data_IF_977439317680
#
_entry.id   IF_977439317680
#
_cell.length_a   1.000
_cell.length_b   1.000
_cell.length_c   1.000
_cell.angle_alpha   90.00
_cell.angle_beta   90.00
_cell.angle_gamma   90.00
#
_symmetry.space_group_name_H-M   'P 1'
#
loop_
_entity.id
_entity.type
_entity.pdbx_description
1 polymer ?
#
# COMPACT_ATOMS: atom_id res chain seq x y z
N UNK A 1 -39.99 -9.41 -44.86
CA UNK A 1 -39.30 -8.63 -44.96
C UNK A 1 -40.55 -7.52 -44.50
N UNK A 2 -40.41 -7.09 -43.47
CA UNK A 2 -41.03 -6.85 -42.59
C UNK A 2 -40.98 -6.91 -40.79
N UNK A 3 -41.44 -5.79 -40.10
CA UNK A 3 -41.22 -6.08 -38.64
C UNK A 3 -40.38 -6.07 -37.66
N UNK A 4 -39.02 -5.69 -37.87
CA UNK A 4 -37.86 -5.52 -37.01
C UNK A 4 -37.54 -4.49 -37.16
N UNK A 5 -38.04 -3.27 -37.40
CA UNK A 5 -37.49 -2.02 -37.73
C UNK A 5 -38.57 -0.86 -36.31
N UNK A 6 -39.25 -1.46 -36.57
CA UNK A 6 -40.38 -0.49 -35.67
C UNK A 6 -40.56 -0.55 -34.47
N UNK A 7 -39.49 -1.43 -33.34
CA UNK A 7 -39.61 -1.91 -32.07
C UNK A 7 -37.90 -0.47 -31.44
N UNK A 8 -37.38 0.02 -32.24
CA UNK A 8 -36.13 0.76 -31.77
C UNK A 8 -36.34 2.16 -31.68
N UNK A 9 -37.30 2.63 -31.57
CA UNK A 9 -37.96 3.84 -31.20
C UNK A 9 -38.82 4.36 -30.95
N UNK A 10 -38.91 3.60 -29.52
CA UNK A 10 -40.11 4.14 -28.15
C UNK A 10 -38.87 3.52 -26.75
N UNK A 11 -37.70 3.67 -26.80
CA UNK A 11 -37.17 4.35 -25.54
C UNK A 11 -37.26 5.88 -25.59
N UNK A 12 -38.42 6.18 -24.93
CA UNK A 12 -38.48 7.36 -24.56
C UNK A 12 -37.05 8.45 -23.61
N UNK A 13 -36.25 9.00 -24.30
CA UNK A 13 -36.05 9.84 -23.64
C UNK A 13 -36.84 10.29 -22.20
N UNK A 14 -37.07 9.76 -20.83
CA UNK A 14 -37.15 9.98 -19.76
C UNK A 14 -36.44 11.48 -19.22
N UNK A 15 -36.30 12.44 -19.53
CA UNK A 15 -35.39 13.54 -19.02
C UNK A 15 -36.16 13.71 -17.78
N UNK A 16 -35.30 13.25 -16.99
CA UNK A 16 -35.58 13.76 -15.38
C UNK A 16 -35.70 15.37 -15.46
N UNK A 17 -36.68 15.56 -15.37
CA UNK A 17 -37.53 16.66 -14.62
C UNK A 17 -36.27 17.31 -13.37
N UNK A 18 -34.96 18.11 -13.48
CA UNK A 18 -34.43 18.95 -12.70
C UNK A 18 -35.67 19.15 -11.38
N UNK A 19 -35.99 18.95 -10.55
CA UNK A 19 -36.39 19.53 -9.15
C UNK A 19 -35.22 20.65 -8.95
N UNK A 20 -35.54 22.31 -9.08
CA UNK A 20 -34.49 22.38 -8.20
C UNK A 20 -34.78 22.49 -6.92
N UNK A 21 -33.42 21.39 -6.20
CA UNK A 21 -33.38 21.47 -4.95
C UNK A 21 -32.97 22.90 -3.99
N UNK A 22 -34.26 23.14 -3.25
CA UNK A 22 -34.38 24.42 -2.62
C UNK A 22 -32.82 24.07 -1.89
N UNK A 23 -31.90 25.02 -2.41
CA UNK A 23 -30.59 25.10 -2.02
C UNK A 23 -30.12 25.66 -0.15
N UNK A 24 -30.40 23.93 0.60
CA UNK A 24 -29.81 24.33 1.59
C UNK A 24 -28.21 24.31 1.65
N UNK A 25 -27.88 25.76 2.28
CA UNK A 25 -26.28 25.99 2.25
C UNK A 25 -25.58 24.98 2.59
N UNK A 26 -24.65 24.32 1.82
CA UNK A 26 -23.64 23.40 2.22
C UNK A 26 -23.17 24.30 3.52
N UNK A 27 -22.93 23.40 4.53
CA UNK A 27 -22.08 23.84 5.45
C UNK A 27 -20.75 24.01 5.56
N UNK A 28 -20.13 25.12 5.33
CA UNK A 28 -18.35 24.95 5.21
C UNK A 28 -17.43 24.11 5.89
N UNK A 29 -16.51 23.30 5.15
CA UNK A 29 -15.83 22.31 5.39
C UNK A 29 -15.40 22.56 6.64
N UNK A 30 -15.17 23.45 6.82
CA UNK A 30 -14.51 24.63 8.35
C UNK A 30 -15.14 24.35 9.46
N UNK A 31 -16.54 24.37 9.84
CA UNK A 31 -17.49 23.97 10.78
C UNK A 31 -17.62 22.65 11.54
N UNK A 32 -17.30 20.91 10.33
CA UNK A 32 -17.82 20.39 11.07
C UNK A 32 -15.81 19.71 11.19
N UNK A 33 -15.71 20.59 11.45
CA UNK A 33 -13.98 20.14 11.47
C UNK A 33 -13.52 20.55 13.10
N UNK A 34 -13.28 19.82 14.05
CA UNK A 34 -12.96 20.04 15.66
C UNK A 34 -11.83 19.31 16.03
N UNK A 35 -11.08 20.44 17.25
CA UNK A 35 -10.05 19.34 17.51
C UNK A 35 -9.97 18.35 18.75
N UNK A 36 -9.86 17.64 18.86
CA UNK A 36 -9.69 16.01 19.35
C UNK A 36 -8.82 16.61 20.86
N UNK A 37 -9.63 16.08 21.76
CA UNK A 37 -9.03 15.93 23.29
C UNK A 37 -7.58 15.30 23.31
N UNK A 38 -6.70 15.18 22.85
CA UNK A 38 -6.19 13.74 22.59
C UNK A 38 -4.57 14.19 23.55
N UNK A 39 -4.71 13.81 24.76
CA UNK A 39 -3.33 14.06 25.38
C UNK A 39 -2.65 12.33 25.81
N UNK A 40 -1.45 12.96 24.87
CA UNK A 40 -0.15 11.45 25.60
C UNK A 40 0.70 12.05 26.03
N UNK A 41 1.46 11.36 26.95
CA UNK A 41 2.03 11.72 28.35
C UNK A 41 2.24 13.10 28.90
N UNK A 42 0.92 13.28 28.95
CA UNK A 42 0.53 14.87 29.74
C UNK A 42 0.54 15.88 28.70
N UNK A 43 0.62 15.68 27.25
CA UNK A 43 1.05 16.88 26.25
C UNK A 43 -0.13 16.53 25.57
N UNK A 44 -1.25 17.82 25.12
CA UNK A 44 -2.01 17.78 23.99
C UNK A 44 -1.64 17.78 23.15
N UNK A 45 -1.80 17.29 22.35
CA UNK A 45 -1.91 16.83 20.49
C UNK A 45 -2.74 17.83 20.04
N UNK A 46 -2.31 18.27 18.82
CA UNK A 46 -2.90 19.27 17.83
C UNK A 46 -3.45 18.38 17.00
N UNK A 47 -4.46 17.55 17.36
CA UNK A 47 -4.95 16.73 16.07
C UNK A 47 -6.16 16.97 15.85
N UNK A 48 -7.10 17.41 14.70
CA UNK A 48 -8.27 17.76 14.74
C UNK A 48 -9.16 16.59 14.08
N UNK A 49 -10.68 16.34 13.73
CA UNK A 49 -11.43 15.56 13.44
C UNK A 49 -12.63 15.92 12.71
N UNK A 50 -12.49 15.70 11.35
CA UNK A 50 -13.31 16.04 10.79
C UNK A 50 -14.30 15.17 10.27
N UNK A 51 -15.55 15.75 11.10
CA UNK A 51 -16.56 14.27 11.14
C UNK A 51 -18.09 14.83 11.03
N UNK A 52 -19.20 14.28 10.37
CA UNK A 52 -20.57 15.16 10.37
C UNK A 52 -21.94 14.87 11.20
N UNK A 53 -21.16 13.66 11.81
CA UNK A 53 -21.67 13.00 13.22
C UNK A 53 -21.34 12.63 13.92
N UNK A 54 -22.08 12.66 15.76
CA UNK A 54 -21.44 12.05 17.05
C UNK A 54 -20.46 11.31 16.66
N UNK A 55 -21.42 9.79 15.87
CA UNK A 55 -20.73 8.83 15.93
C UNK A 55 -19.62 8.48 14.97
N UNK A 56 -19.69 9.38 14.15
CA UNK A 56 -18.47 8.92 13.16
C UNK A 56 -17.42 10.31 13.78
N UNK A 57 -17.21 10.94 14.39
CA UNK A 57 -16.52 12.12 15.59
C UNK A 57 -15.90 10.92 16.44
N UNK A 58 -16.85 10.29 17.22
CA UNK A 58 -16.53 9.07 18.53
C UNK A 58 -15.36 8.00 17.58
N UNK A 59 -15.63 8.01 16.25
CA UNK A 59 -15.05 6.45 15.57
C UNK A 59 -13.44 7.31 15.04
N UNK A 60 -13.32 8.30 14.79
CA UNK A 60 -12.43 8.94 14.15
C UNK A 60 -11.14 9.40 15.66
N UNK A 61 -12.29 9.88 16.10
CA UNK A 61 -11.38 10.20 17.72
C UNK A 61 -10.82 8.71 18.32
N UNK A 62 -11.47 7.30 18.41
CA UNK A 62 -10.51 6.50 19.00
C UNK A 62 -9.42 5.85 18.16
N UNK A 63 -10.27 6.00 16.76
CA UNK A 63 -9.19 5.12 15.84
C UNK A 63 -7.61 6.30 15.89
N UNK A 64 -7.94 7.57 16.08
CA UNK A 64 -6.62 8.12 16.17
C UNK A 64 -6.02 8.11 16.85
N UNK A 65 -6.62 8.51 18.25
CA UNK A 65 -6.09 8.07 19.65
C UNK A 65 -4.93 7.06 19.84
N UNK A 66 -5.86 5.72 19.67
CA UNK A 66 -4.41 4.42 19.76
C UNK A 66 -2.95 4.30 18.77
N UNK A 67 -3.86 5.05 17.83
CA UNK A 67 -2.08 5.22 16.60
C UNK A 67 -1.16 6.69 16.81
N UNK A 68 -2.14 7.32 17.16
CA UNK A 68 -1.31 8.79 17.33
C UNK A 68 -0.33 8.65 18.56
N UNK A 69 -1.16 8.09 19.46
CA UNK A 69 -0.07 7.83 20.95
C UNK A 69 1.55 7.13 20.47
N UNK A 70 0.84 5.92 20.05
CA UNK A 70 2.30 5.28 19.70
C UNK A 70 3.07 5.90 18.79
N UNK A 71 2.46 6.25 17.23
CA UNK A 71 3.11 7.45 16.76
C UNK A 71 4.29 8.45 17.10
N UNK A 72 3.87 8.94 18.52
CA UNK A 72 4.27 10.05 19.27
C UNK A 72 5.68 9.66 19.91
N UNK A 73 5.22 8.30 20.65
CA UNK A 73 6.11 8.03 21.20
C UNK A 73 7.31 6.83 20.67
N UNK A 74 7.18 6.74 19.16
CA UNK A 74 7.75 6.31 18.23
C UNK A 74 9.06 8.01 17.82
N UNK A 75 8.56 8.20 17.51
CA UNK A 75 9.24 9.66 17.42
C UNK A 75 9.58 10.64 18.61
N UNK A 76 9.11 10.91 20.20
CA UNK A 76 9.54 11.26 20.74
C UNK A 76 9.01 12.46 21.39
N UNK A 77 7.87 12.81 20.63
CA UNK A 77 6.76 14.37 20.53
C UNK A 77 6.08 14.53 19.10
N UNK A 78 5.14 15.18 19.12
CA UNK A 78 3.74 15.29 18.08
C UNK A 78 3.71 16.74 17.83
N UNK A 79 4.75 17.62 17.69
CA UNK A 79 4.63 18.66 17.38
C UNK A 79 4.02 19.64 16.27
N UNK A 80 3.41 18.38 15.34
CA UNK A 80 2.90 18.32 14.13
C UNK A 80 0.87 18.25 14.58
N UNK A 81 0.74 19.40 13.40
CA UNK A 81 -1.28 18.99 13.35
C UNK A 81 -1.39 18.11 12.74
N UNK A 82 -1.92 17.33 12.76
CA UNK A 82 -3.12 16.29 12.17
C UNK A 82 -4.33 16.86 11.84
N UNK A 83 -5.10 16.27 10.75
CA UNK A 83 -6.75 16.02 10.45
C UNK A 83 -6.80 14.90 10.01
N UNK A 84 -7.98 14.16 10.43
CA UNK A 84 -8.60 13.01 10.43
C UNK A 84 -9.62 13.47 9.92
N UNK A 85 -10.04 12.68 8.53
CA UNK A 85 -11.25 12.97 7.77
C UNK A 85 -12.30 11.69 7.78
N UNK A 86 -13.14 11.69 8.53
CA UNK A 86 -14.09 10.74 8.65
C UNK A 86 -14.91 10.49 6.94
N UNK A 87 -14.58 9.90 6.78
CA UNK A 87 -16.13 9.51 5.14
C UNK A 87 -16.97 8.93 5.89
N UNK A 88 -18.12 9.65 4.90
CA UNK A 88 -19.40 9.24 4.96
C UNK A 88 -19.77 7.95 4.14
N UNK A 89 -21.08 7.18 4.65
CA UNK A 89 -21.26 6.27 3.80
C UNK A 89 -22.24 6.88 2.53
N UNK A 90 -22.09 6.09 1.84
CA UNK A 90 -22.43 6.85 -0.02
C UNK A 90 -21.55 7.96 -0.46
N UNK A 91 -20.43 8.62 0.06
CA UNK A 91 -19.82 9.44 -0.73
C UNK A 91 -18.52 8.85 -0.83
N UNK A 92 -18.17 9.58 -2.48
CA UNK A 92 -16.92 8.74 -3.42
C UNK A 92 -15.44 8.94 -2.65
N UNK A 93 -15.31 7.35 -2.25
CA UNK A 93 -13.77 7.61 -1.97
C UNK A 93 -12.74 9.07 -2.85
N UNK A 94 -12.01 9.53 -2.11
CA UNK A 94 -11.26 10.26 -3.03
C UNK A 94 -10.10 9.76 -4.26
N UNK A 95 -9.91 8.89 -4.28
CA UNK A 95 -9.28 7.79 -5.41
C UNK A 95 -10.42 8.21 -6.72
N UNK A 96 -11.60 8.39 -6.24
CA UNK A 96 -12.75 8.45 -7.86
C UNK A 96 -12.40 9.87 -8.31
N UNK A 97 -12.38 10.92 -7.31
CA UNK A 97 -11.85 12.32 -7.57
C UNK A 97 -10.71 12.69 -8.62
N UNK A 98 -10.02 11.92 -7.77
CA UNK A 98 -8.14 12.19 -7.91
C UNK A 98 -8.34 11.41 -10.21
N UNK A 99 -8.96 10.04 -9.87
CA UNK A 99 -9.03 9.57 -10.78
C UNK A 99 -10.05 10.45 -12.44
N UNK A 100 -10.84 11.07 -11.75
CA UNK A 100 -11.53 11.86 -12.55
C UNK A 100 -11.05 12.83 -13.73
N UNK A 101 -10.37 13.72 -12.29
CA UNK A 101 -9.35 14.64 -12.85
C UNK A 101 -8.46 14.36 -13.57
N UNK A 102 -8.01 12.79 -13.28
CA UNK A 102 -6.79 12.47 -14.43
C UNK A 102 -7.19 12.47 -15.91
N UNK A 103 -8.19 11.36 -15.75
CA UNK A 103 -8.91 11.32 -17.19
C UNK A 103 -9.39 12.92 -17.57
N UNK A 104 -9.99 13.87 -17.02
CA UNK A 104 -10.09 15.03 -18.00
C UNK A 104 -8.95 15.40 -18.33
N UNK A 105 -7.91 15.54 -17.49
CA UNK A 105 -6.41 15.92 -18.24
C UNK A 105 -5.95 15.39 -19.28
N UNK A 106 -5.77 14.07 -19.35
CA UNK A 106 -5.64 12.78 -20.53
C UNK A 106 -6.76 13.29 -21.61
N UNK A 107 -8.01 13.62 -21.17
CA UNK A 107 -9.24 14.22 -22.73
C UNK A 107 -8.75 15.46 -22.64
N UNK A 108 -7.99 16.22 -22.51
CA UNK A 108 -7.84 17.60 -22.48
C UNK A 108 -8.98 18.97 -22.51
N UNK A 109 -9.24 18.02 -21.22
CA UNK A 109 -10.81 18.91 -21.23
C UNK A 109 -10.52 20.08 -19.86
N UNK A 110 -9.12 20.13 -19.55
CA UNK A 110 -8.71 20.73 -18.28
C UNK A 110 -8.07 22.08 -18.78
N UNK A 111 -8.04 22.91 -18.26
CA UNK A 111 -7.00 23.83 -18.53
C UNK A 111 -5.64 23.69 -18.49
N UNK A 112 -4.40 24.14 -19.71
CA UNK A 112 -3.07 23.37 -19.60
C UNK A 112 -2.78 23.51 -18.48
N UNK A 113 -2.48 24.35 -17.87
CA UNK A 113 -1.90 24.93 -16.50
C UNK A 113 -2.00 23.83 -15.39
N UNK A 114 -3.54 23.89 -15.62
CA UNK A 114 -4.33 22.68 -14.50
C UNK A 114 -3.83 21.12 -14.73
N UNK A 115 -3.86 21.01 -15.99
CA UNK A 115 -3.49 19.67 -16.78
C UNK A 115 -2.24 18.95 -16.36
N UNK A 116 -1.07 19.89 -16.48
CA UNK A 116 0.18 20.12 -16.05
C UNK A 116 0.05 19.61 -14.82
N UNK A 117 -0.50 19.30 -13.36
CA UNK A 117 -0.36 18.99 -12.49
C UNK A 117 -0.83 16.73 -12.43
N UNK A 118 -1.49 16.64 -13.28
CA UNK A 118 -1.60 15.40 -13.57
C UNK A 118 -0.67 14.62 -13.38
N UNK A 119 0.49 14.61 -13.29
CA UNK A 119 1.42 13.78 -13.31
C UNK A 119 2.17 13.36 -11.71
N UNK A 120 1.86 14.43 -11.06
CA UNK A 120 1.89 14.84 -9.59
C UNK A 120 0.88 13.66 -8.77
N UNK A 121 -0.51 13.77 -9.18
CA UNK A 121 -1.44 12.77 -8.78
C UNK A 121 -1.31 11.17 -9.06
N UNK A 122 -1.05 10.99 -10.27
CA UNK A 122 -0.93 9.79 -11.36
C UNK A 122 0.79 9.16 -10.35
N UNK A 123 1.59 9.68 -9.86
CA UNK A 123 2.84 9.27 -9.04
C UNK A 123 2.23 8.71 -7.89
N UNK A 124 1.27 9.74 -7.11
CA UNK A 124 0.86 9.21 -6.05
C UNK A 124 0.16 8.09 -6.10
N UNK A 125 -1.02 8.17 -6.91
CA UNK A 125 -1.93 7.03 -7.07
C UNK A 125 -0.57 5.66 -7.34
N UNK A 126 0.20 5.86 -7.94
CA UNK A 126 1.22 4.89 -8.41
C UNK A 126 2.04 4.06 -7.15
N UNK A 127 2.28 5.28 -5.94
CA UNK A 127 2.78 4.61 -4.72
C UNK A 127 1.88 4.21 -3.89
N UNK A 128 0.47 4.53 -3.87
CA UNK A 128 -0.36 3.94 -3.32
C UNK A 128 -0.62 2.43 -3.34
N UNK A 129 -0.32 2.34 -5.05
CA UNK A 129 -0.80 0.85 -5.75
C UNK A 129 0.29 -0.15 -4.76
N UNK A 130 1.57 0.58 -5.11
CA UNK A 130 2.88 -0.06 -4.88
C UNK A 130 2.99 -0.55 -3.30
N UNK A 131 2.57 0.56 -2.35
CA UNK A 131 2.50 0.09 -1.09
C UNK A 131 1.50 -1.38 -0.76
N UNK A 132 0.23 -1.47 -1.64
CA UNK A 132 -0.62 -2.39 -1.09
C UNK A 132 -0.55 -3.41 -1.87
N UNK A 133 -0.09 -3.84 -2.73
CA UNK A 133 1.02 -5.25 -3.65
C UNK A 133 -0.08 -6.04 -3.82
N UNK A 134 -1.14 -5.22 -4.39
CA UNK A 134 -2.43 -6.08 -4.99
C UNK A 134 -2.76 -6.39 -6.20
N UNK A 135 -1.97 -5.20 -6.99
CA UNK A 135 -2.11 -6.20 -8.57
C UNK A 135 -1.06 -6.84 -9.17
N UNK A 136 0.23 -7.21 -8.19
CA UNK A 136 1.17 -7.96 -8.12
C UNK A 136 0.40 -9.18 -8.79
N UNK A 137 1.10 -10.12 -10.26
CA UNK A 137 0.40 -11.08 -10.46
C UNK A 137 0.04 -12.32 -9.57
N UNK A 138 -0.47 -12.94 -9.49
CA UNK A 138 -0.86 -13.92 -8.45
C UNK A 138 0.67 -14.88 -8.56
N UNK A 139 1.42 -15.63 -7.71
CA UNK A 139 2.01 -17.02 -8.46
C UNK A 139 1.17 -18.01 -9.41
N UNK A 140 1.85 -17.90 -10.49
CA UNK A 140 1.05 -19.22 -11.49
C UNK A 140 0.42 -19.56 -10.97
N UNK A 141 0.99 -20.66 -9.77
CA UNK A 141 0.01 -21.49 -9.37
C UNK A 141 -1.07 -21.72 -8.60
N UNK A 142 -1.42 -19.78 -8.03
CA UNK A 142 -2.28 -19.58 -7.21
C UNK A 142 -3.68 -19.08 -8.39
N UNK A 143 -4.41 -20.26 -9.60
CA UNK A 143 -5.20 -19.74 -9.94
C UNK A 143 -6.62 -19.35 -8.93
N UNK A 144 -6.68 -18.96 -8.04
CA UNK A 144 -7.14 -18.48 -7.13
C UNK A 144 -7.62 -17.16 -7.73
N UNK A 145 -9.15 -16.42 -7.16
CA UNK A 145 -9.79 -15.14 -7.04
C UNK A 145 -8.55 -14.09 -6.43
N UNK A 146 -8.19 -13.03 -7.88
CA UNK A 146 -7.58 -11.77 -7.60
C UNK A 146 -7.69 -11.17 -6.87
N UNK A 147 -7.32 -10.11 -5.88
CA UNK A 147 -7.93 -9.16 -5.54
C UNK A 147 -7.71 -8.43 -6.24
N UNK A 148 -8.39 -7.03 -6.74
CA UNK A 148 -7.79 -5.66 -7.09
C UNK A 148 -7.51 -4.39 -6.11
N UNK A 149 -6.59 -4.01 -6.55
CA UNK A 149 -6.93 -2.72 -5.76
C UNK A 149 -8.18 -1.73 -5.88
N UNK A 150 -8.96 -2.14 -7.30
CA UNK A 150 -10.43 -1.38 -7.01
C UNK A 150 -11.53 -1.83 -6.72
N UNK A 151 -11.08 -3.05 -6.14
CA UNK A 151 -12.27 -3.76 -5.04
C UNK A 151 -11.91 -3.48 -3.34
N UNK A 152 -10.99 -2.95 -2.85
CA UNK A 152 -10.22 -2.20 -1.75
C UNK A 152 -10.68 -0.76 -1.59
N UNK A 153 -10.81 -0.49 -2.55
CA UNK A 153 -10.27 1.01 -2.84
C UNK A 153 -11.47 2.29 -2.16
N UNK A 154 -12.78 1.42 -1.79
CA UNK A 154 -13.60 1.56 -0.79
C UNK A 154 -13.33 2.12 0.57
N UNK A 155 -12.70 0.86 0.74
CA UNK A 155 -12.38 0.54 2.54
C UNK A 155 -11.03 1.33 2.69
N UNK A 156 -10.27 1.11 1.52
CA UNK A 156 -8.74 1.65 2.30
C UNK A 156 -8.90 3.28 2.32
N UNK A 157 -7.70 3.69 3.38
CA UNK A 157 -7.61 4.98 3.73
C UNK A 157 -6.59 5.48 3.09
N UNK A 158 -6.41 6.89 3.22
CA UNK A 158 -5.63 7.83 2.32
C UNK A 158 -4.75 8.78 3.11
N UNK A 159 -3.75 9.04 2.84
CA UNK A 159 -2.83 10.20 3.16
C UNK A 159 -3.48 11.58 2.01
N UNK A 160 -4.20 12.42 2.58
CA UNK A 160 -4.54 13.18 1.72
C UNK A 160 -3.69 14.71 1.57
N UNK A 161 -2.04 14.38 1.13
CA UNK A 161 -1.17 15.26 0.76
C UNK A 161 -1.56 16.20 -0.70
N UNK A 162 -0.85 17.24 -0.29
CA UNK A 162 -1.24 18.16 -1.91
C UNK A 162 -2.16 18.66 -2.46
N UNK A 163 -2.19 18.26 -3.62
CA UNK A 163 -3.33 17.78 -4.40
C UNK A 163 -5.01 17.18 -4.51
N UNK A 164 -4.46 16.19 -3.64
CA UNK A 164 -5.24 15.25 -3.57
C UNK A 164 -6.56 15.54 -2.11
N UNK A 165 -5.57 16.47 -1.48
CA UNK A 165 -6.93 16.77 -0.27
C UNK A 165 -7.81 18.40 -0.62
N UNK A 166 -6.79 18.77 -1.73
CA UNK A 166 -7.66 20.25 -2.20
C UNK A 166 -9.03 19.65 -3.57
N UNK A 167 -8.55 18.27 -4.50
CA UNK A 167 -9.53 18.09 -5.26
C UNK A 167 -10.68 17.25 -4.12
N UNK A 168 -10.39 17.03 -3.22
CA UNK A 168 -11.29 16.44 -1.94
C UNK A 168 -12.36 17.75 -1.57
N UNK A 169 -11.50 18.26 -0.91
CA UNK A 169 -12.56 19.63 -0.38
C UNK A 169 -13.75 19.86 -1.85
N UNK A 170 -12.56 20.25 -2.88
CA UNK A 170 -13.79 21.08 -4.22
C UNK A 170 -14.99 19.69 -4.11
N UNK A 171 -14.62 18.76 -4.40
CA UNK A 171 -15.60 17.48 -4.72
C UNK A 171 -16.62 18.03 -3.62
N UNK A 172 -16.26 18.01 -2.27
CA UNK A 172 -17.25 18.34 -1.13
C UNK A 172 -17.66 19.22 -1.11
N UNK A 173 -17.08 20.43 -1.39
CA UNK A 173 -18.10 21.51 -1.42
C UNK A 173 -19.17 21.70 -2.90
N UNK A 174 -19.33 20.84 -3.52
CA UNK A 174 -20.09 20.47 -4.47
C UNK A 174 -20.70 19.63 -4.30
N UNK A 175 -20.62 18.97 -2.90
CA UNK A 175 -21.80 17.67 -2.50
C UNK A 175 -20.99 16.62 -3.00
N UNK A 176 -20.15 16.49 -3.67
CA UNK A 176 -20.26 15.16 -4.54
C UNK A 176 -20.68 14.84 -5.54
N UNK A 177 -21.45 15.88 -5.90
CA UNK A 177 -22.43 16.02 -7.23
C UNK A 177 -21.80 15.91 -8.42
N UNK A 178 -21.97 14.92 -9.44
CA UNK A 178 -21.19 14.60 -10.29
C UNK A 178 -20.87 15.75 -11.05
N UNK A 179 -22.06 16.08 -11.43
CA UNK A 179 -21.86 17.31 -12.84
C UNK A 179 -21.68 18.68 -12.04
N UNK A 180 -21.78 19.12 -11.38
CA UNK A 180 -21.59 20.03 -10.26
C UNK A 180 -19.70 20.07 -9.98
N UNK A 181 -19.20 18.93 -9.79
CA UNK A 181 -17.69 18.48 -9.22
C UNK A 181 -16.81 18.64 -11.21
N UNK A 182 -17.93 18.01 -11.96
CA UNK A 182 -17.14 18.22 -13.15
C UNK A 182 -16.82 19.47 -13.74
N UNK A 183 -17.84 20.06 -13.65
CA UNK A 183 -17.74 21.72 -13.90
C UNK A 183 -17.03 23.16 -13.10
N UNK A 184 -16.82 22.45 -12.11
CA UNK A 184 -15.97 23.01 -10.91
C UNK A 184 -14.49 22.47 -11.36
N UNK A 185 -14.15 21.82 -11.96
CA UNK A 185 -12.91 21.06 -12.55
C UNK A 185 -13.02 21.64 -13.77
N UNK A 186 -13.53 21.57 -14.31
CA UNK A 186 -13.46 22.72 -15.76
C UNK A 186 -12.76 23.53 -15.54
N UNK A 187 -13.70 24.48 -14.83
CA UNK A 187 -13.15 25.73 -14.42
C UNK A 187 -12.01 26.56 -13.17
N UNK A 188 -11.85 25.49 -12.93
CA UNK A 188 -10.08 25.43 -12.08
C UNK A 188 -8.93 25.57 -12.75
N UNK A 189 -8.61 27.01 -12.39
CA UNK A 189 -7.33 27.58 -12.61
C UNK A 189 -5.96 27.07 -11.99
N UNK A 190 -4.74 27.74 -12.04
CA UNK A 190 -3.84 26.98 -11.33
C UNK A 190 -3.71 27.46 -10.48
N UNK A 191 -4.43 28.72 -9.73
CA UNK A 191 -3.98 29.18 -8.87
C UNK A 191 -5.42 28.59 -7.93
N UNK A 192 -6.52 28.25 -7.97
CA UNK A 192 -7.18 27.59 -7.53
C UNK A 192 -6.27 26.33 -6.43
N UNK A 193 -5.41 25.57 -7.30
CA UNK A 193 -4.75 24.46 -6.99
C UNK A 193 -3.83 24.93 -5.84
N UNK A 194 -3.24 26.12 -5.84
CA UNK A 194 -2.48 26.53 -4.47
C UNK A 194 -2.93 26.79 -3.78
N UNK A 195 -4.41 27.36 -3.27
CA UNK A 195 -4.78 27.89 -2.06
C UNK A 195 -6.21 26.25 -1.35
N UNK A 196 -5.26 25.74 -0.27
CA UNK A 196 -5.61 24.64 0.15
C UNK A 196 -6.09 24.67 1.71
N UNK A 197 -7.28 24.80 2.28
CA UNK A 197 -7.65 25.31 3.66
C UNK A 197 -6.74 24.11 4.86
N UNK A 198 -6.36 22.83 3.89
CA UNK A 198 -5.78 21.88 4.90
C UNK A 198 -4.04 22.15 4.83
N UNK A 199 -3.60 23.36 3.81
CA UNK A 199 -2.40 23.08 4.08
C UNK A 199 -1.73 24.07 5.51
N UNK A 200 -2.58 24.34 6.41
CA UNK A 200 -2.57 24.53 8.01
C UNK A 200 -1.88 22.97 8.70
N UNK A 201 -2.75 22.16 8.48
CA UNK A 201 -2.20 21.16 8.92
C UNK A 201 -0.82 20.29 8.24
N UNK A 202 -0.04 19.36 9.31
CA UNK A 202 1.09 19.03 8.64
C UNK A 202 0.97 17.69 7.79
N UNK A 203 -0.45 16.83 8.48
CA UNK A 203 -0.65 15.65 7.70
C UNK A 203 -2.59 15.64 7.72
N UNK A 204 -2.75 15.46 6.72
CA UNK A 204 -4.63 15.15 6.55
C UNK A 204 -4.42 13.31 6.38
N UNK A 205 -5.52 13.27 6.96
CA UNK A 205 -5.95 11.15 6.92
C UNK A 205 -7.72 11.14 6.54
N UNK A 206 -7.59 10.85 5.55
CA UNK A 206 -8.85 10.19 4.95
C UNK A 206 -9.09 8.76 5.64
N UNK A 207 -10.37 8.83 6.52
CA UNK A 207 -10.53 7.38 7.28
C UNK A 207 -11.79 6.96 6.45
N UNK A 208 -12.24 5.97 6.10
CA UNK A 208 -13.13 5.75 5.37
C UNK A 208 -14.25 5.28 6.53
N UNK A 209 -15.81 5.37 5.96
CA UNK A 209 -16.87 4.81 6.98
C UNK A 209 -16.45 3.32 7.45
N UNK A 210 -16.91 3.58 8.67
CA UNK A 210 -16.65 2.39 9.57
C UNK A 210 -17.13 1.07 9.18
N UNK A 211 -18.32 1.25 8.42
CA UNK A 211 -18.72 0.27 7.73
C UNK A 211 -18.45 -0.37 6.35
N UNK A 212 -17.69 0.92 5.57
CA UNK A 212 -17.00 0.74 4.44
C UNK A 212 -16.36 -0.75 3.79
N UNK A 213 -15.42 -1.06 4.95
CA UNK A 213 -15.53 -2.83 4.60
C UNK A 213 -16.17 -4.44 4.65
N UNK A 214 -17.86 -3.86 4.85
CA UNK A 214 -18.56 -4.88 5.09
C UNK A 214 -19.55 -4.66 3.23
N UNK A 215 -19.15 -3.66 2.60
CA UNK A 215 -20.03 -3.18 1.39
C UNK A 215 -18.41 -3.90 0.40
N UNK A 216 -17.35 -3.40 0.51
CA UNK A 216 -15.85 -4.39 -0.01
C UNK A 216 -15.77 -5.84 0.47
N UNK A 217 -15.99 -6.65 1.43
CA UNK A 217 -16.42 -7.79 1.49
C UNK A 217 -17.85 -8.57 1.16
N UNK A 218 -18.55 -7.93 0.68
CA UNK A 218 -19.65 -8.76 0.02
C UNK A 218 -19.52 -8.42 -1.03
N UNK A 219 -18.92 -7.71 -2.10
CA UNK A 219 -18.45 -7.47 -3.20
C UNK A 219 -17.24 -8.00 -3.77
N UNK A 220 -16.48 -8.87 -2.74
CA UNK A 220 -15.05 -10.04 -2.88
C UNK A 220 -16.33 -10.97 -2.88
N UNK A 221 -17.14 -11.42 -2.18
CA UNK A 221 -17.49 -12.84 -1.92
C UNK A 221 -18.19 -12.98 -3.26
N UNK A 222 -19.12 -11.96 -3.99
CA UNK A 222 -20.12 -12.33 -5.04
C UNK A 222 -19.12 -12.11 -6.02
N UNK A 223 -17.51 -11.79 -6.36
CA UNK A 223 -16.98 -11.84 -7.55
C UNK A 223 -16.41 -13.40 -7.14
N UNK A 224 -16.35 -13.68 -5.84
CA UNK A 224 -15.42 -14.89 -5.77
C UNK A 224 -16.32 -16.09 -5.97
N UNK A 225 -18.36 -16.27 -5.87
CA UNK A 225 -19.22 -16.72 -5.87
C UNK A 225 -19.38 -17.40 -7.74
N UNK A 226 -19.34 -16.18 -8.59
CA UNK A 226 -19.61 -15.72 -9.36
C UNK A 226 -18.25 -16.50 -10.77
N UNK A 227 -16.68 -16.24 -10.16
CA UNK A 227 -16.21 -16.65 -10.78
C UNK A 227 -16.09 -18.44 -10.91
N UNK A 228 -16.06 -18.67 -9.70
CA UNK A 228 -15.88 -20.40 -9.39
C UNK A 228 -17.14 -21.03 -10.07
N UNK A 229 -18.40 -20.56 -10.61
CA UNK A 229 -19.26 -20.90 -10.93
C UNK A 229 -20.09 -21.74 -9.94
N UNK A 230 -20.19 -21.89 -8.55
CA UNK A 230 -20.35 -22.76 -7.40
C UNK A 230 -22.00 -22.90 -7.51
N UNK A 231 -21.95 -24.41 -6.71
CA UNK A 231 -23.41 -24.67 -6.87
C UNK A 231 -23.89 -24.47 -5.28
N UNK A 232 -24.91 -24.37 -4.67
CA UNK A 232 -25.49 -24.11 -3.83
C UNK A 232 -24.44 -24.47 -2.42
N UNK A 233 -24.32 -25.97 -2.40
CA UNK A 233 -23.94 -26.35 -1.34
C UNK A 233 -22.38 -25.67 -1.42
N UNK A 234 -21.40 -25.36 -2.47
CA UNK A 234 -20.45 -24.80 -2.34
C UNK A 234 -20.39 -23.43 -1.62
N UNK A 235 -21.71 -22.82 -2.12
CA UNK A 235 -21.94 -21.20 -1.90
C UNK A 235 -21.96 -21.12 -0.10
N UNK A 236 -22.81 -21.98 0.23
CA UNK A 236 -23.00 -22.28 1.91
C UNK A 236 -22.03 -22.07 2.79
N UNK A 237 -20.53 -23.35 1.70
CA UNK A 237 -19.61 -23.40 2.55
C UNK A 237 -19.08 -22.45 2.36
N UNK A 238 -18.88 -22.00 1.60
CA UNK A 238 -18.32 -20.17 1.42
C UNK A 238 -18.45 -19.03 2.13
N UNK A 239 -19.71 -19.38 2.25
CA UNK A 239 -20.46 -18.41 3.25
C UNK A 239 -19.96 -18.49 4.63
N UNK A 240 -20.13 -19.93 5.42
CA UNK A 240 -19.91 -20.53 6.64
C UNK A 240 -18.35 -20.14 6.70
N UNK A 241 -17.42 -20.21 5.92
CA UNK A 241 -15.78 -20.11 6.15
C UNK A 241 -15.75 -18.48 6.33
N UNK A 242 -16.83 -17.63 5.38
CA UNK A 242 -15.99 -16.30 5.84
C UNK A 242 -16.89 -15.84 6.81
N UNK A 243 -18.14 -16.07 7.62
CA UNK A 243 -18.65 -16.11 8.56
C UNK A 243 -18.01 -16.28 10.05
N UNK A 244 -16.68 -17.49 9.61
CA UNK A 244 -16.10 -18.02 10.79
C UNK A 244 -14.61 -17.07 10.55
N UNK A 245 -14.16 -16.52 9.78
CA UNK A 245 -13.02 -15.90 9.43
C UNK A 245 -13.19 -14.34 9.42
N UNK A 246 -14.50 -13.72 9.46
CA UNK A 246 -14.34 -12.30 9.47
C UNK A 246 -14.43 -11.69 10.42
N UNK A 247 -14.10 -11.79 11.47
CA UNK A 247 -13.53 -11.49 12.41
C UNK A 247 -11.93 -11.13 12.35
N UNK A 248 -11.35 -12.41 11.95
CA UNK A 248 -9.85 -11.44 11.55
C UNK A 248 -9.60 -11.16 10.02
N UNK A 249 -10.50 -11.03 9.55
CA UNK A 249 -10.25 -10.30 8.49
C UNK A 249 -11.07 -8.98 8.96
N UNK A 250 -11.54 -8.47 9.29
CA UNK A 250 -11.68 -6.96 9.75
C UNK A 250 -10.49 -6.60 10.66
N UNK A 251 -10.24 -7.55 11.46
CA UNK A 251 -9.15 -7.41 12.29
C UNK A 251 -7.72 -6.51 11.45
N UNK A 252 -7.52 -7.51 10.41
CA UNK A 252 -6.64 -7.51 9.66
C UNK A 252 -6.44 -6.11 8.66
N UNK A 253 -7.63 -5.76 8.26
CA UNK A 253 -8.11 -4.88 7.90
C UNK A 253 -7.68 -3.30 8.56
N UNK A 254 -8.58 -3.43 9.57
CA UNK A 254 -7.78 -2.52 10.57
C UNK A 254 -6.64 -2.74 10.76
N UNK A 255 -6.08 -2.97 11.54
CA UNK A 255 -4.22 -2.95 11.81
C UNK A 255 -3.92 -2.90 10.49
N UNK A 256 -4.29 -2.58 9.08
CA UNK A 256 -3.85 -2.20 8.04
C UNK A 256 -4.23 -0.50 7.87
N UNK A 257 -5.36 -0.29 8.27
CA UNK A 257 -5.80 1.41 8.20
C UNK A 257 -4.76 2.11 9.39
N UNK A 258 -4.94 1.40 10.90
CA UNK A 258 -4.29 2.01 11.80
C UNK A 258 -2.70 2.00 11.04
N UNK A 259 -1.96 0.78 10.57
CA UNK A 259 -0.59 0.97 9.92
C UNK A 259 -0.60 2.47 8.91
N UNK A 260 -1.38 2.53 8.12
CA UNK A 260 -1.78 3.50 7.20
C UNK A 260 -1.72 5.03 7.75
N UNK A 261 -2.34 5.52 8.82
CA UNK A 261 -2.24 6.53 9.57
C UNK A 261 -1.31 6.43 11.04
N UNK A 262 -0.33 5.79 11.08
CA UNK A 262 0.57 5.68 12.07
C UNK A 262 1.94 5.92 10.80
N UNK A 263 1.89 5.45 9.27
CA UNK A 263 3.04 5.56 8.61
C UNK A 263 2.65 7.15 7.93
N UNK A 264 1.68 7.46 8.20
CA UNK A 264 1.12 8.75 7.86
C UNK A 264 1.82 9.91 8.94
N UNK A 265 1.72 9.68 9.68
CA UNK A 265 2.27 10.84 11.11
C UNK A 265 3.47 10.69 11.31
N UNK A 266 4.34 9.57 11.13
CA UNK A 266 5.99 9.23 10.71
C UNK A 266 6.61 9.73 9.72
N UNK A 267 5.94 9.80 8.53
CA UNK A 267 6.03 10.70 6.99
C UNK A 267 6.41 12.17 7.50
N UNK A 268 5.45 12.68 8.17
CA UNK A 268 5.09 14.43 8.60
C UNK A 268 6.40 14.64 10.06
N UNK A 269 6.27 13.79 10.59
CA UNK A 269 7.08 13.92 12.28
C UNK A 269 8.45 13.42 12.62
N UNK A 270 8.80 13.09 11.68
CA UNK A 270 9.91 12.47 11.98
C UNK A 270 10.89 12.47 10.73
N UNK A 271 12.61 12.55 11.19
CA UNK A 271 13.75 12.05 10.25
C UNK A 271 14.30 10.93 9.78
N UNK A 272 13.27 9.91 10.05
CA UNK A 272 13.38 8.74 9.45
C UNK A 272 13.12 8.54 8.12
N UNK A 273 14.01 8.07 6.96
CA UNK A 273 14.43 7.66 5.84
C UNK A 273 13.04 6.80 5.54
N UNK A 274 12.50 7.07 4.10
CA UNK A 274 11.32 6.38 3.81
C UNK A 274 11.35 4.45 4.32
N UNK A 275 12.40 4.19 3.98
CA UNK A 275 12.60 2.74 4.00
C UNK A 275 12.45 2.20 5.33
N UNK A 276 12.76 3.34 6.65
CA UNK A 276 12.86 3.10 8.19
C UNK A 276 11.58 2.87 8.27
N UNK A 277 10.86 3.86 8.11
CA UNK A 277 8.81 4.65 7.91
C UNK A 277 8.35 2.94 7.67
N UNK A 278 8.78 2.77 6.48
CA UNK A 278 7.91 1.49 5.89
C UNK A 278 8.33 0.17 6.97
N UNK A 279 9.24 -0.29 7.31
CA UNK A 279 10.18 -1.15 8.21
C UNK A 279 9.32 -0.99 9.56
N UNK A 280 9.17 0.06 10.18
CA UNK A 280 8.58 0.63 11.08
C UNK A 280 7.00 0.37 10.96
N UNK A 281 6.08 0.68 9.79
CA UNK A 281 5.29 -0.02 9.92
C UNK A 281 4.54 -1.10 9.77
N UNK A 282 5.07 -1.37 9.07
CA UNK A 282 5.19 -3.36 9.13
C UNK A 282 5.63 -3.57 10.49
N UNK A 283 6.15 -3.49 10.92
CA UNK A 283 6.97 -3.98 12.36
C UNK A 283 4.80 -4.21 13.36
N UNK A 284 4.95 -2.42 13.27
CA UNK A 284 3.54 -2.13 13.95
C UNK A 284 2.18 -3.07 13.04
N UNK A 285 1.82 -3.25 12.40
CA UNK A 285 1.27 -3.51 11.68
C UNK A 285 1.17 -5.34 11.99
N UNK A 286 2.33 -5.67 11.95
CA UNK A 286 2.50 -7.27 11.99
C UNK A 286 1.95 -7.79 13.49
N UNK A 287 1.70 -6.75 14.88
CA UNK A 287 1.25 -6.72 15.96
C UNK A 287 -0.59 -6.73 15.72
N UNK A 288 -0.90 -5.92 14.93
CA UNK A 288 -2.03 -5.72 14.69
C UNK A 288 -2.75 -6.60 14.45
N UNK A 289 -1.87 -7.43 13.00
CA UNK A 289 -2.35 -8.80 12.65
C UNK A 289 -3.08 -9.67 13.22
N UNK A 290 -3.86 -10.70 12.94
CA UNK A 290 -5.04 -11.34 13.91
C UNK A 290 -3.61 -12.99 13.72
N UNK A 291 -3.38 -13.42 15.12
CA UNK A 291 -2.39 -14.46 15.22
C UNK A 291 -3.26 -15.50 16.38
N UNK A 292 -3.59 -16.51 15.75
CA UNK A 292 -4.41 -17.35 16.32
C UNK A 292 -4.06 -17.92 18.11
N UNK A 293 -2.83 -17.09 18.49
CA UNK A 293 -2.04 -17.58 19.28
C UNK A 293 -2.46 -16.19 20.65
N UNK A 294 -1.83 -16.73 21.86
CA UNK A 294 -2.28 -15.90 23.19
C UNK A 294 -0.86 -14.70 23.06
N UNK A 295 -1.05 -13.93 22.86
CA UNK A 295 0.11 -13.48 22.79
C UNK A 295 -0.42 -12.78 24.30
N UNK A 296 0.73 -12.37 25.41
CA UNK A 296 0.54 -11.68 26.66
C UNK A 296 0.63 -10.21 26.46
N UNK A 297 0.03 -9.80 27.18
CA UNK A 297 0.42 -8.31 27.46
C UNK A 297 -0.76 -7.63 26.79
N UNK A 298 -0.86 -6.00 26.41
CA UNK A 298 -1.78 -5.19 25.78
C UNK A 298 -1.40 -4.78 24.96
N UNK A 299 -2.21 -4.44 23.56
CA UNK A 299 -1.89 -4.14 21.75
C UNK A 299 -1.17 -3.02 22.03
N UNK A 300 -1.03 -2.34 22.99
CA UNK A 300 -0.08 -0.62 22.99
C UNK A 300 1.40 -0.94 23.11
N UNK A 301 1.66 -2.24 24.37
CA UNK A 301 2.86 -2.84 25.10
C UNK A 301 4.01 -3.08 23.97
N UNK A 302 3.02 -4.57 23.34
CA UNK A 302 3.55 -5.05 22.12
C UNK A 302 3.77 -4.47 21.18
N UNK A 303 3.43 -3.22 20.31
CA UNK A 303 3.57 -2.63 19.18
C UNK A 303 4.47 -1.76 19.79
N UNK A 304 4.84 -1.13 20.71
CA UNK A 304 6.13 -0.21 21.30
C UNK A 304 7.34 -1.16 21.16
N UNK A 305 7.08 -2.56 21.91
CA UNK A 305 8.33 -3.25 21.85
C UNK A 305 8.66 -4.04 20.39
N UNK A 306 7.47 -4.22 19.26
CA UNK A 306 8.09 -4.21 17.96
C UNK A 306 9.06 -3.43 17.17
N UNK A 307 8.38 -2.06 17.92
CA UNK A 307 9.11 -0.54 17.01
C UNK A 307 9.90 -0.37 17.51
N UNK A 308 10.44 -0.62 19.10
CA UNK A 308 11.80 -0.70 19.22
C UNK A 308 12.77 -1.76 18.94
N UNK A 309 12.86 -2.54 18.78
CA UNK A 309 13.28 -4.02 18.05
C UNK A 309 13.83 -3.40 16.61
N UNK A 310 12.65 -2.64 15.90
CA UNK A 310 12.93 -2.44 14.24
C UNK A 310 13.55 -1.01 14.69
N UNK A 311 13.47 0.23 15.48
CA UNK A 311 14.57 0.86 15.90
C UNK A 311 16.09 0.34 15.52
N UNK A 312 16.40 -0.89 16.39
CA UNK A 312 17.52 -1.07 16.66
C UNK A 312 18.13 -2.07 15.41
N UNK A 313 16.82 -2.14 14.47
CA UNK A 313 16.99 -3.27 13.12
C UNK A 313 17.21 -2.31 12.26
N UNK A 314 16.99 -1.02 12.25
CA UNK A 314 17.12 -0.38 11.39
C UNK A 314 18.25 0.98 11.39
N UNK A 315 18.75 1.24 13.11
CA UNK A 315 20.12 1.45 13.01
C UNK A 315 21.25 0.56 12.64
N UNK A 316 21.24 -0.78 12.83
CA UNK A 316 22.18 -1.50 12.11
C UNK A 316 22.22 -1.63 10.70
N UNK A 317 21.17 -1.34 10.31
CA UNK A 317 20.92 -1.71 8.51
C UNK A 317 21.45 -0.48 8.26
N UNK A 318 21.62 1.11 8.79
CA UNK A 318 21.94 2.27 8.46
C UNK A 318 23.67 2.13 8.40
N UNK A 319 24.27 1.10 8.85
CA UNK A 319 25.48 1.08 9.46
C UNK A 319 26.20 0.36 7.77
N UNK A 320 25.36 -0.62 7.10
CA UNK A 320 25.73 -1.29 5.77
C UNK A 320 24.61 -1.12 4.80
N UNK A 321 24.11 0.17 4.51
CA UNK A 321 22.69 0.12 3.72
C UNK A 321 23.01 -0.79 2.02
N UNK A 322 22.08 -1.27 1.58
CA UNK A 322 22.11 -1.59 0.25
C UNK A 322 22.17 -0.65 -0.32
N UNK A 323 23.16 -0.74 -1.54
CA UNK A 323 23.30 0.48 -2.27
C UNK A 323 23.24 -0.48 -3.73
N UNK A 324 22.27 -0.22 -4.80
CA UNK A 324 21.98 -1.07 -5.65
C UNK A 324 23.31 -0.54 -6.82
N UNK A 325 24.38 -1.11 -7.27
CA UNK A 325 25.08 -1.39 -7.86
C UNK A 325 24.93 -1.39 -9.21
N UNK A 326 25.79 -0.27 -10.15
CA UNK A 326 25.21 -0.98 -11.69
C UNK A 326 26.11 -1.82 -12.20
N UNK A 327 24.76 -2.47 -13.05
CA UNK A 327 25.20 -3.66 -13.88
C UNK A 327 26.84 -2.68 -15.31
N UNK A 328 27.94 -3.39 -15.17
CA UNK A 328 28.64 -3.71 -15.90
C UNK A 328 28.45 -3.39 -17.57
N UNK A 329 28.75 -2.53 -18.47
CA UNK A 329 28.41 -2.36 -19.65
C UNK A 329 29.48 -3.92 -20.41
N UNK A 330 30.86 -3.92 -19.64
CA UNK A 330 31.59 -5.08 -20.19
C UNK A 330 32.42 -5.24 -19.18
N UNK A 331 32.65 -7.04 -19.20
CA UNK A 331 33.05 -7.26 -18.01
C UNK A 331 34.28 -8.56 -18.87
N UNK A 332 34.76 -9.70 -18.01
CA UNK A 332 35.39 -10.68 -18.41
C UNK A 332 34.40 -12.21 -17.98
N UNK A 333 33.87 -13.50 -18.70
CA UNK A 333 32.76 -13.73 -18.30
C UNK A 333 33.65 -14.96 -17.74
N UNK A 334 34.79 -15.35 -18.13
CA UNK A 334 36.24 -16.15 -17.63
C UNK A 334 35.68 -15.69 -15.83
N UNK A 335 36.26 -14.19 -15.68
CA UNK A 335 36.53 -13.89 -14.24
C UNK A 335 35.37 -14.49 -13.46
N UNK A 336 34.05 -14.82 -14.26
CA UNK A 336 32.77 -14.97 -13.14
C UNK A 336 32.69 -16.68 -13.21
N UNK A 337 33.57 -17.71 -14.28
CA UNK A 337 32.81 -18.94 -14.27
C UNK A 337 33.05 -19.81 -13.33
N UNK A 338 34.26 -19.40 -12.26
CA UNK A 338 34.19 -19.93 -10.90
C UNK A 338 32.61 -19.50 -9.63
N UNK A 339 32.32 -18.72 -10.39
CA UNK A 339 31.15 -18.27 -9.67
C UNK A 339 29.89 -19.15 -10.20
N UNK A 340 29.57 -20.09 -11.24
CA UNK A 340 28.92 -21.02 -11.18
C UNK A 340 28.48 -22.27 -10.47
N UNK A 341 27.69 -22.55 -10.17
CA UNK A 341 27.43 -23.87 -9.49
C UNK A 341 26.54 -23.97 -8.69
N UNK A 342 26.11 -24.54 -7.36
CA UNK A 342 25.14 -24.93 -6.19
C UNK A 342 25.89 -24.12 -4.86
N UNK A 343 24.72 -23.94 -4.23
CA UNK A 343 25.07 -22.80 -3.05
C UNK A 343 23.54 -23.26 -1.72
N UNK A 344 23.86 -23.71 -0.77
CA UNK A 344 22.79 -24.10 0.19
C UNK A 344 23.05 -23.39 1.67
N UNK A 345 21.57 -23.54 2.11
CA UNK A 345 22.01 -22.71 3.85
C UNK A 345 22.96 -23.37 4.84
N UNK A 346 23.22 -22.81 5.60
CA UNK A 346 24.28 -23.80 6.60
C UNK A 346 22.83 -24.73 7.73
N UNK A 347 22.04 -24.34 7.47
CA UNK A 347 20.83 -25.12 7.91
C UNK A 347 20.51 -26.56 7.38
N UNK A 348 20.35 -25.85 6.25
CA UNK A 348 20.38 -26.66 4.63
C UNK A 348 20.89 -28.26 4.56
N UNK A 349 22.92 -27.38 4.78
CA UNK A 349 23.57 -28.51 4.73
C UNK A 349 23.94 -29.80 6.36
N UNK A 350 23.15 -28.89 7.16
CA UNK A 350 23.13 -29.73 8.56
C UNK A 350 21.70 -30.63 8.16
N UNK A 351 20.90 -30.32 8.03
CA UNK A 351 19.99 -31.37 7.49
C UNK A 351 19.82 -32.22 6.17
N UNK A 352 20.83 -31.89 5.56
CA UNK A 352 20.79 -32.82 4.07
C UNK A 352 21.44 -34.18 4.71
N UNK A 353 22.00 -34.74 5.30
CA UNK A 353 22.01 -35.56 5.51
C UNK A 353 21.18 -36.43 6.13
N UNK A 354 19.52 -35.82 6.22
CA UNK A 354 18.30 -36.65 6.42
C UNK A 354 17.47 -36.19 5.11
N UNK A 355 17.88 -36.23 3.50
CA UNK A 355 16.95 -35.50 2.43
C UNK A 355 16.54 -34.19 2.41
N UNK A 356 17.60 -33.85 2.03
CA UNK A 356 17.61 -32.07 1.44
C UNK A 356 17.42 -31.97 -0.10
N UNK A 357 16.47 -31.76 -0.76
CA UNK A 357 16.72 -31.46 -2.58
C UNK A 357 16.47 -30.27 -2.89
N UNK A 358 16.91 -29.28 -1.69
CA UNK A 358 16.76 -27.65 -1.99
C UNK A 358 17.80 -27.24 -1.61
N UNK A 359 18.22 -26.70 -2.83
CA UNK A 359 19.67 -25.74 -3.08
C UNK A 359 19.78 -24.68 -4.17
N UNK A 360 19.91 -23.75 -4.22
CA UNK A 360 20.30 -22.74 -4.97
C UNK A 360 21.06 -23.20 -6.08
N UNK A 361 20.87 -23.24 -7.69
CA UNK A 361 21.72 -22.95 -8.70
C UNK A 361 21.72 -21.78 -9.43
N UNK A 362 23.10 -21.76 -9.46
CA UNK A 362 24.20 -20.33 -10.28
C UNK A 362 23.91 -20.84 -11.86
N UNK A 363 23.75 -21.25 -13.04
CA UNK A 363 24.14 -21.43 -14.37
C UNK A 363 24.31 -19.67 -15.43
N UNK A 364 25.12 -19.81 -15.98
CA UNK A 364 25.56 -19.16 -17.18
C UNK A 364 25.19 -19.54 -18.12
N UNK A 365 24.54 -18.20 -19.11
CA UNK A 365 24.25 -18.52 -20.35
C UNK A 365 24.58 -17.57 -21.37
N UNK A 366 25.05 -16.99 -21.99
CA UNK A 366 25.09 -16.00 -23.36
C UNK A 366 25.42 -14.87 -22.34
N UNK A 367 26.68 -14.49 -21.69
CA UNK A 367 26.75 -13.73 -20.63
C UNK A 367 25.62 -13.10 -19.56
N UNK A 368 24.75 -13.64 -19.56
CA UNK A 368 23.76 -13.67 -18.69
C UNK A 368 23.60 -14.87 -17.15
N UNK A 369 23.28 -14.76 -16.15
CA UNK A 369 23.69 -15.35 -15.14
C UNK A 369 21.99 -15.68 -14.70
N UNK A 370 21.76 -16.77 -15.07
CA UNK A 370 20.25 -17.29 -14.46
C UNK A 370 20.57 -18.10 -12.65
N UNK A 371 19.65 -17.27 -11.74
CA UNK A 371 19.72 -17.48 -10.10
C UNK A 371 18.36 -18.34 -10.18
N UNK A 372 18.56 -19.69 -9.54
CA UNK A 372 17.21 -20.44 -9.19
C UNK A 372 16.94 -20.94 -7.93
N UNK A 373 16.35 -21.29 -7.24
CA UNK A 373 15.72 -22.31 -5.79
C UNK A 373 15.32 -23.52 -6.58
N UNK A 374 16.51 -24.51 -6.56
CA UNK A 374 15.97 -25.81 -7.05
C UNK A 374 15.25 -26.22 -5.82
N UNK A 375 14.19 -26.54 -6.16
CA UNK A 375 13.23 -26.98 -5.00
C UNK A 375 11.96 -26.43 -5.37
N UNK A 376 11.79 -25.16 -5.58
CA UNK A 376 10.27 -24.39 -6.23
C UNK A 376 10.22 -25.07 -7.69
N UNK A 377 8.96 -24.61 -8.26
CA UNK A 377 9.10 -24.67 -10.36
C UNK A 377 9.16 -22.87 -10.31
N UNK A 378 10.07 -22.15 -9.37
CA UNK A 378 10.16 -20.66 -9.83
C UNK A 378 10.67 -20.18 -11.10
N UNK A 379 10.62 -19.21 -12.16
CA UNK A 379 11.25 -18.86 -13.11
C UNK A 379 13.12 -18.49 -13.07
N UNK A 380 13.84 -18.89 -13.22
CA UNK A 380 15.10 -18.35 -12.62
C UNK A 380 15.43 -16.82 -12.87
N UNK A 381 15.92 -16.27 -11.96
CA UNK A 381 16.07 -15.00 -11.56
C UNK A 381 17.70 -14.51 -12.72
N UNK A 382 17.23 -13.77 -13.53
CA UNK A 382 18.44 -12.56 -14.13
C UNK A 382 19.08 -12.03 -13.56
N UNK A 383 20.80 -12.45 -13.99
CA UNK A 383 21.17 -10.69 -13.27
C UNK A 383 22.61 -11.37 -14.02
N UNK A 384 23.56 -9.49 -13.80
CA UNK A 384 24.26 -9.34 -14.83
C UNK A 384 25.69 -8.70 -13.66
N UNK A 385 26.80 -9.39 -14.40
CA UNK A 385 28.02 -8.56 -13.62
C UNK A 385 28.07 -6.79 -13.13
N UNK A 386 28.75 -6.77 -11.89
CA UNK A 386 28.48 -5.36 -11.58
C UNK A 386 29.75 -5.46 -10.58
N UNK A 387 30.37 -5.76 -10.52
CA UNK A 387 32.30 -5.82 -9.73
C UNK A 387 32.49 -7.03 -9.45
N UNK A 388 34.05 -7.06 -9.36
CA UNK A 388 34.47 -8.08 -9.22
C UNK A 388 33.53 -8.88 -8.18
N UNK A 389 33.50 -10.32 -8.56
CA UNK A 389 32.76 -11.53 -8.15
C UNK A 389 31.53 -10.93 -7.55
N UNK A 390 30.53 -9.64 -8.25
CA UNK A 390 29.36 -9.58 -7.97
C UNK A 390 28.75 -9.48 -8.93
N UNK A 391 27.15 -10.16 -8.61
CA UNK A 391 26.06 -9.85 -9.83
C UNK A 391 24.95 -8.67 -9.37
N UNK A 392 24.01 -8.36 -10.29
CA UNK A 392 23.11 -7.64 -9.85
C UNK A 392 21.87 -7.97 -10.61
N UNK A 393 20.66 -8.13 -10.31
CA UNK A 393 19.46 -8.58 -10.58
C UNK A 393 19.08 -7.59 -11.53
N UNK A 394 18.58 -8.20 -12.86
CA UNK A 394 17.85 -7.36 -13.50
C UNK A 394 17.02 -5.88 -13.24
N UNK A 395 16.30 -6.10 -12.60
CA UNK A 395 15.73 -5.09 -11.64
C UNK A 395 16.08 -4.34 -10.67
N UNK A 396 17.69 -4.09 -10.46
CA UNK A 396 18.46 -3.73 -9.73
C UNK A 396 18.39 -3.89 -8.20
N UNK A 397 17.70 -4.58 -7.38
CA UNK A 397 16.77 -4.59 -5.93
C UNK A 397 17.71 -5.79 -5.56
N UNK A 398 19.05 -6.30 -5.83
CA UNK A 398 19.38 -7.73 -5.27
C UNK A 398 20.55 -7.38 -5.81
N UNK A 399 21.73 -8.29 -4.61
CA UNK A 399 23.20 -8.69 -5.35
C UNK A 399 23.43 -10.25 -4.86
N UNK A 400 24.19 -10.68 -5.64
CA UNK A 400 24.91 -12.08 -5.31
C UNK A 400 26.26 -11.48 -5.18
N UNK A 401 27.14 -11.55 -4.32
CA UNK A 401 28.30 -11.48 -4.11
C UNK A 401 29.17 -12.57 -3.89
N UNK A 402 29.93 -13.21 -4.29
CA UNK A 402 30.55 -14.41 -4.61
C UNK A 402 31.85 -14.03 -3.22
N UNK A 403 31.91 -15.31 -2.20
CA UNK A 403 33.09 -15.43 -1.37
C UNK A 403 34.29 -16.48 -1.83
N UNK A 404 35.27 -15.66 -1.12
CA UNK A 404 36.34 -16.72 -1.47
C UNK A 404 37.16 -16.82 -0.64
N UNK A 405 38.25 -17.85 -0.49
CA UNK A 405 38.93 -18.40 0.73
C UNK A 405 40.21 -17.53 0.38
N UNK A 406 41.06 -17.94 0.75
CA UNK A 406 43.07 -17.56 0.41
C UNK A 406 43.62 -17.85 -0.52
N UNK A 407 43.11 -18.76 -1.57
CA UNK A 407 43.61 -19.71 -2.66
C UNK A 407 42.28 -19.07 -4.01
N UNK A 408 41.66 -17.72 -3.72
CA UNK A 408 40.55 -17.66 -4.78
C UNK A 408 39.33 -18.78 -4.88
N UNK A 409 39.27 -19.57 -4.05
CA UNK A 409 38.45 -20.16 -4.36
C UNK A 409 36.88 -20.33 -3.80
N UNK A 410 35.77 -20.02 -5.21
CA UNK A 410 34.52 -19.78 -4.31
C UNK A 410 34.00 -20.70 -3.39
N UNK A 411 33.53 -20.59 -1.65
CA UNK A 411 33.03 -20.89 -0.79
C UNK A 411 31.35 -20.91 -0.56
N UNK A 412 31.23 -19.48 -1.08
CA UNK A 412 30.27 -19.19 -0.47
C UNK A 412 29.19 -17.88 -1.87
N UNK A 413 28.17 -17.41 -1.07
CA UNK A 413 27.61 -16.39 -2.23
C UNK A 413 27.08 -15.11 -0.92
N UNK A 414 26.84 -14.40 -1.03
CA UNK A 414 26.13 -13.04 -0.18
C UNK A 414 24.83 -12.76 -0.95
N UNK A 415 24.26 -13.49 -0.80
CA UNK A 415 22.64 -12.62 -1.00
C UNK A 415 21.87 -11.07 -0.36
N UNK A 416 22.08 -10.06 -0.87
CA UNK A 416 21.74 -9.18 -0.76
C UNK A 416 20.39 -8.16 -1.29
N UNK A 417 19.83 -7.78 -0.20
CA UNK A 417 18.50 -6.61 -1.16
C UNK A 417 18.17 -5.62 -0.21
N UNK A 418 17.46 -5.02 -0.37
CA UNK A 418 17.14 -3.56 0.83
C UNK A 418 16.71 -4.50 2.11
N UNK A 419 17.51 -4.18 3.04
CA UNK A 419 17.05 -4.92 4.11
C UNK A 419 16.82 -6.37 4.58
N UNK A 420 18.44 -6.75 3.75
CA UNK A 420 17.92 -8.36 4.21
C UNK A 420 19.14 -9.09 3.20
N UNK A 421 20.15 -9.70 4.35
CA UNK A 421 21.13 -10.07 4.06
C UNK A 421 21.41 -11.82 4.03
N UNK A 422 21.92 -12.71 3.48
CA UNK A 422 21.98 -13.93 3.90
C UNK A 422 22.98 -14.16 2.52
N UNK A 423 23.37 -15.43 3.61
CA UNK A 423 25.14 -16.39 3.38
C UNK A 423 24.59 -17.29 2.70
N UNK A 424 24.75 -17.90 1.81
CA UNK A 424 24.88 -19.49 0.77
C UNK A 424 26.19 -19.90 1.31
N UNK A 425 26.21 -20.96 1.30
CA UNK A 425 27.78 -21.85 1.23
C UNK A 425 27.73 -22.45 -0.16
N UNK A 426 28.62 -22.45 -0.81
CA UNK A 426 29.16 -23.54 -1.97
C UNK A 426 28.90 -25.23 -1.25
N UNK A 427 28.12 -25.55 -2.12
CA UNK A 427 27.65 -27.23 -2.24
C UNK A 427 29.41 -27.48 -3.15
N UNK A 428 29.70 -28.56 -2.26
CA UNK A 428 31.33 -29.36 -2.61
C UNK A 428 30.83 -30.69 -3.54
#
# INVERSE_FOLDING_TARGET
MNSLLKFLLAMLVVAPAFAAEKGEKVPDFGEAVQLAPFVVNGQKLAVAIHARTPEDRKYGEKFSEEVVEIACETTGGSGKKGLVIVGREGEPHPVLVIRKFLAMAEAGQLDPAVAAKAGELQAQLADWKKMLRLDVDPDPKNKGFKLTFEMLVPALPLSLDGMSGKLYQLSWAEDFDVGRVERKLHALTAADLGSNALSKYDWVFYLPPRNAFKAVEKDIVQQAVAHEKMGLFKRAALKSALFAFSPAIKTAVEGMRKGMLYMTVLRADSDYSKGDIMALTAAYVKVLMPDFKFNGGTEHKRALEAIEAQKIANAEYAKDPFIPPKRLETFDPAAYAACAGNYETAEARKKAKEKAKAFWSLTEKDGVYLWRYEGNQDEPRTYYPAGERLLVSANGNMTLHFLVDEKGAVTGVEERRERYRRTLLRKL
#
